data_IF_419896402727
#
_entry.id   IF_419896402727
#
_cell.length_a   1.000
_cell.length_b   1.000
_cell.length_c   1.000
_cell.angle_alpha   90.00
_cell.angle_beta   90.00
_cell.angle_gamma   90.00
#
_symmetry.space_group_name_H-M   'P 1'
#
loop_
_entity.id
_entity.type
_entity.pdbx_description
1 polymer ?
#
# COMPACT_ATOMS: atom_id res chain seq x y z
N UNK A 1 -2.65 11.93 21.76
CA UNK A 1 -4.17 12.36 21.34
C UNK A 1 -5.13 11.80 20.39
N UNK A 2 -6.47 11.46 20.73
CA UNK A 2 -7.08 11.02 19.47
C UNK A 2 -7.50 12.12 18.97
N UNK A 3 -7.22 12.06 17.25
CA UNK A 3 -7.88 12.94 16.73
C UNK A 3 -8.60 12.21 15.39
N UNK A 4 -9.48 13.34 14.94
CA UNK A 4 -9.93 12.34 13.39
C UNK A 4 -9.42 12.91 12.14
N UNK A 5 -9.33 11.64 11.31
CA UNK A 5 -8.71 11.86 9.91
C UNK A 5 -8.95 13.25 9.12
N UNK A 6 -10.06 13.98 9.01
CA UNK A 6 -10.26 14.76 8.48
C UNK A 6 -9.79 15.75 8.99
N UNK A 7 -9.28 16.03 10.59
CA UNK A 7 -8.22 16.90 10.92
C UNK A 7 -6.64 17.11 10.46
N UNK A 8 -6.44 16.30 10.53
CA UNK A 8 -4.86 15.70 9.91
C UNK A 8 -4.57 15.38 8.51
N UNK A 9 -5.56 15.11 7.72
CA UNK A 9 -5.48 14.95 6.12
C UNK A 9 -6.57 15.83 5.30
N UNK A 10 -5.91 16.43 4.32
CA UNK A 10 -6.69 16.81 3.13
C UNK A 10 -7.47 15.86 2.28
N UNK A 11 -8.56 16.35 2.29
CA UNK A 11 -9.33 14.62 1.23
C UNK A 11 -8.99 15.50 0.14
N UNK A 12 -8.63 15.15 -1.42
CA UNK A 12 -8.21 15.73 -2.78
C UNK A 12 -9.31 14.53 -3.25
N UNK A 13 -10.45 13.72 -2.70
CA UNK A 13 -11.58 12.83 -4.15
C UNK A 13 -11.92 13.43 -4.95
N UNK A 14 -11.84 15.26 -4.66
CA UNK A 14 -12.96 15.83 -5.60
C UNK A 14 -12.30 16.02 -7.22
N UNK A 15 -11.10 15.87 -7.05
CA UNK A 15 -10.03 15.92 -7.88
C UNK A 15 -10.00 14.51 -8.99
N UNK A 16 -10.65 13.83 -8.41
CA UNK A 16 -10.13 11.99 -9.08
C UNK A 16 -10.94 11.67 -10.32
N UNK A 17 -10.49 11.27 -11.45
CA UNK A 17 -11.31 11.42 -12.50
C UNK A 17 -11.60 9.78 -13.27
N UNK A 18 -12.87 9.11 -12.70
CA UNK A 18 -12.61 7.72 -13.88
C UNK A 18 -12.72 7.60 -15.03
N UNK A 19 -11.58 6.95 -15.32
CA UNK A 19 -11.69 6.58 -16.96
C UNK A 19 -12.14 4.85 -17.18
N UNK A 20 -12.90 4.32 -18.15
CA UNK A 20 -13.12 3.33 -18.57
C UNK A 20 -12.16 2.59 -19.32
N UNK A 21 -12.08 1.98 -19.38
CA UNK A 21 -10.85 0.62 -19.91
C UNK A 21 -10.53 1.36 -21.28
N UNK A 22 -11.81 1.24 -21.73
CA UNK A 22 -11.76 1.71 -23.47
C UNK A 22 -11.86 2.65 -23.85
N UNK A 23 -11.66 4.06 -22.80
CA UNK A 23 -11.04 5.52 -23.20
C UNK A 23 -9.92 5.46 -22.26
N UNK A 24 -8.93 4.74 -22.08
CA UNK A 24 -7.82 5.09 -21.28
C UNK A 24 -6.24 4.94 -22.66
N UNK A 25 -5.96 6.09 -22.66
CA UNK A 25 -4.46 5.95 -23.60
C UNK A 25 -3.39 5.80 -22.98
N UNK A 26 -3.07 4.63 -23.36
CA UNK A 26 -1.84 4.41 -22.90
C UNK A 26 -0.36 4.84 -22.76
N UNK A 27 0.08 4.77 -21.79
CA UNK A 27 1.42 5.71 -21.61
C UNK A 27 1.73 5.30 -20.31
N UNK A 28 3.06 6.20 -19.63
CA UNK A 28 3.71 5.72 -18.68
C UNK A 28 3.13 6.12 -17.12
N UNK A 29 2.07 7.36 -17.20
CA UNK A 29 1.75 7.53 -15.56
C UNK A 29 0.87 6.52 -14.86
N UNK A 30 0.77 5.81 -13.68
CA UNK A 30 0.21 4.61 -12.71
C UNK A 30 -1.18 5.23 -13.11
N UNK A 31 -1.88 4.43 -13.53
CA UNK A 31 -3.33 4.46 -13.18
C UNK A 31 -3.66 4.01 -11.68
N UNK A 32 -4.43 4.33 -10.72
CA UNK A 32 -4.54 3.46 -9.31
C UNK A 32 -6.01 3.13 -9.16
N UNK A 33 -5.75 1.93 -8.70
CA UNK A 33 -7.52 1.61 -8.49
C UNK A 33 -7.76 1.50 -6.33
N UNK A 34 -8.28 0.67 -6.32
CA UNK A 34 -8.87 0.55 -4.61
C UNK A 34 -7.47 -0.22 -4.09
N UNK A 35 -6.84 -1.38 -4.69
CA UNK A 35 -5.70 -2.07 -4.59
C UNK A 35 -4.43 -1.70 -5.14
N UNK A 36 -4.16 -0.61 -5.69
CA UNK A 36 -2.93 -0.53 -6.40
C UNK A 36 -3.12 -0.09 -7.61
N UNK A 37 -1.96 -0.19 -8.85
CA UNK A 37 -1.96 0.23 -10.23
C UNK A 37 -2.69 -0.98 -11.10
N UNK A 38 -3.60 -0.64 -11.90
CA UNK A 38 -4.56 -1.29 -12.54
C UNK A 38 -4.64 -1.20 -14.19
N UNK A 39 -3.66 -0.04 -14.19
CA UNK A 39 -3.57 0.44 -15.72
C UNK A 39 -2.11 1.73 -15.68
N UNK A 40 -2.31 1.55 -16.79
CA UNK A 40 -0.67 3.08 -17.31
C UNK A 40 -1.50 4.04 -18.48
N UNK A 41 -1.27 5.11 -18.23
CA UNK A 41 -2.06 5.97 -18.61
C UNK A 41 -1.19 7.11 -19.46
N UNK A 42 -1.67 7.75 -20.60
CA UNK A 42 -0.54 8.92 -20.98
C UNK A 42 -0.96 10.40 -20.29
N UNK A 43 -1.32 10.72 -19.19
CA UNK A 43 -2.22 11.78 -18.86
C UNK A 43 -1.94 11.44 -17.13
N UNK A 44 -1.57 12.78 -16.63
CA UNK A 44 -2.01 12.44 -14.86
C UNK A 44 -2.73 13.51 -14.16
N UNK A 45 -2.88 13.38 -13.06
CA UNK A 45 -4.22 14.54 -12.54
C UNK A 45 -3.73 14.71 -11.24
N UNK A 46 -2.69 14.01 -10.43
CA UNK A 46 -2.55 14.14 -9.19
C UNK A 46 -0.77 14.47 -9.38
N UNK A 47 0.31 15.21 -8.98
CA UNK A 47 1.78 15.28 -9.21
C UNK A 47 2.04 15.64 -7.72
N UNK A 48 2.62 14.93 -6.50
CA UNK A 48 3.33 15.11 -5.25
C UNK A 48 2.73 13.73 -4.77
N UNK A 49 2.82 13.63 -3.05
CA UNK A 49 2.82 12.07 -2.30
C UNK A 49 1.27 12.66 -1.77
N UNK A 50 0.82 11.20 -1.43
CA UNK A 50 -0.22 11.12 -0.82
C UNK A 50 -0.53 10.18 -0.86
N UNK A 51 -1.20 9.76 0.29
CA UNK A 51 -2.26 8.30 0.72
C UNK A 51 -3.33 8.12 0.22
N UNK A 52 -3.09 6.66 -0.51
CA UNK A 52 -4.82 6.10 -0.83
C UNK A 52 -4.91 5.34 -0.03
N UNK A 53 -6.34 5.15 0.09
CA UNK A 53 -6.71 4.35 1.25
C UNK A 53 -8.47 3.55 0.07
N UNK A 54 -8.49 2.50 0.19
CA UNK A 54 -9.40 1.83 -0.52
C UNK A 54 -10.89 2.47 -0.47
N UNK A 55 -11.57 2.30 -1.11
CA UNK A 55 -12.75 2.97 -1.17
C UNK A 55 -14.18 2.17 -0.78
N UNK A 56 -13.89 0.79 -1.51
CA UNK A 56 -14.75 -0.41 -1.78
C UNK A 56 -13.98 -1.45 -2.37
N UNK A 57 -14.66 -2.96 -2.37
CA UNK A 57 -14.16 -3.79 -2.37
C UNK A 57 -13.57 -5.13 -1.34
N UNK A 58 -14.12 -6.23 -2.03
CA UNK A 58 -13.64 -7.33 -0.95
C UNK A 58 -12.53 -7.00 0.19
N UNK A 59 -12.02 -6.70 -0.33
CA UNK A 59 -10.11 -6.61 0.28
C UNK A 59 -10.19 -5.51 1.87
N UNK A 60 -11.46 -4.89 1.77
CA UNK A 60 -11.87 -4.28 2.94
C UNK A 60 -12.13 -4.93 4.16
N UNK A 61 -12.66 -5.69 3.96
CA UNK A 61 -12.65 -7.26 4.82
C UNK A 61 -11.97 -8.30 5.01
N UNK A 62 -11.75 -8.48 3.62
CA UNK A 62 -10.58 -10.12 3.72
C UNK A 62 -9.26 -9.35 3.97
N UNK A 63 -8.82 -8.14 4.00
CA UNK A 63 -7.74 -7.84 4.46
C UNK A 63 -5.93 -8.59 3.40
N UNK A 64 -6.33 -9.19 2.34
CA UNK A 64 -5.26 -9.72 1.95
C UNK A 64 -3.92 -9.26 0.99
N UNK A 65 -4.26 -7.25 0.95
CA UNK A 65 -3.59 -6.87 0.70
C UNK A 65 -3.61 -5.16 1.90
N UNK A 66 -2.40 -4.31 1.94
CA UNK A 66 -3.06 -3.09 2.23
C UNK A 66 -4.00 -2.42 2.01
N UNK A 67 -4.71 -1.95 2.53
CA UNK A 67 -6.02 -1.14 1.79
C UNK A 67 -5.53 0.16 2.12
N UNK A 68 -4.40 0.49 3.03
CA UNK A 68 -3.98 2.38 2.67
C UNK A 68 -2.06 1.85 1.97
N UNK A 69 -1.61 2.45 0.91
CA UNK A 69 -0.60 2.96 0.33
C UNK A 69 -0.16 4.42 -0.29
N UNK A 70 0.90 4.62 0.30
CA UNK A 70 1.85 5.61 -0.01
C UNK A 70 1.69 5.51 -1.56
N UNK A 71 2.00 6.53 -2.40
CA UNK A 71 2.17 6.87 -4.05
C UNK A 71 2.99 8.31 -3.67
N UNK A 72 3.56 8.48 -4.80
CA UNK A 72 4.80 9.68 -5.07
C UNK A 72 4.78 10.22 -6.52
N UNK A 73 4.70 11.15 -6.90
CA UNK A 73 4.93 11.94 -8.00
C UNK A 73 3.75 12.03 -9.24
N UNK A 74 3.95 11.86 -10.34
CA UNK A 74 2.60 11.87 -11.72
C UNK A 74 2.04 10.86 -11.65
N UNK A 75 0.86 10.78 -11.12
CA UNK A 75 -0.19 9.65 -11.22
C UNK A 75 -1.53 10.04 -11.88
N UNK A 76 -2.65 8.76 -12.02
CA UNK A 76 -3.92 8.84 -12.05
C UNK A 76 -4.72 7.77 -11.10
N UNK A 77 -5.59 8.76 -10.40
CA UNK A 77 -6.68 7.43 -9.65
C UNK A 77 -8.19 7.65 -9.53
N UNK A 78 -8.37 6.90 -9.70
CA UNK A 78 -10.09 6.33 -10.19
C UNK A 78 -10.63 6.78 -8.56
N UNK A 79 -12.09 6.31 -8.78
CA UNK A 79 -12.76 6.66 -7.70
C UNK A 79 -13.20 5.11 -6.60
N UNK A 80 -12.24 4.63 -6.71
CA UNK A 80 -12.21 3.31 -5.95
C UNK A 80 -11.10 3.46 -4.93
N UNK A 81 -10.45 4.33 -4.77
CA UNK A 81 -9.61 4.41 -3.66
C UNK A 81 -9.38 6.39 -3.31
N UNK A 82 -9.68 6.46 -1.92
CA UNK A 82 -9.48 7.84 -1.73
C UNK A 82 -8.19 8.51 -1.94
N UNK A 83 -8.00 9.84 -2.04
CA UNK A 83 -6.82 10.01 -1.85
C UNK A 83 -6.46 11.53 -0.94
N UNK A 84 -5.96 11.39 0.28
CA UNK A 84 -5.23 12.03 1.40
C UNK A 84 -4.00 12.49 0.65
N UNK A 85 -3.62 13.88 1.26
CA UNK A 85 -2.78 14.53 1.66
C UNK A 85 -2.23 15.09 3.01
N UNK A 86 -0.86 14.99 3.32
CA UNK A 86 -0.42 14.80 4.36
C UNK A 86 0.99 16.70 4.74
N UNK A 87 0.69 16.62 5.59
CA UNK A 87 1.60 17.83 6.05
C UNK A 87 3.31 17.50 5.40
N UNK A 88 3.21 16.51 6.66
CA UNK A 88 4.55 15.54 6.65
C UNK A 88 4.30 14.15 6.07
N UNK A 89 5.83 13.64 5.68
CA UNK A 89 5.95 12.10 5.50
C UNK A 89 5.64 11.29 6.84
N UNK A 90 6.07 11.63 7.72
CA UNK A 90 5.79 10.83 9.06
C UNK A 90 4.59 10.54 9.39
N UNK A 91 3.90 11.85 9.53
CA UNK A 91 2.53 11.74 9.80
C UNK A 91 1.72 10.82 8.39
N UNK A 92 1.87 10.96 7.17
CA UNK A 92 1.27 10.04 5.93
C UNK A 92 1.66 8.72 6.28
N UNK A 93 3.15 8.30 6.57
CA UNK A 93 3.08 6.85 6.87
C UNK A 93 2.82 6.55 8.19
N UNK A 94 2.53 7.52 9.24
CA UNK A 94 2.16 6.82 10.76
C UNK A 94 0.52 5.94 10.53
N UNK A 95 0.28 7.19 9.93
CA UNK A 95 -1.74 6.95 9.45
C UNK A 95 -1.96 5.28 8.53
N UNK A 96 -0.62 5.65 7.52
CA UNK A 96 -0.73 4.13 6.92
C UNK A 96 -0.92 3.05 7.56
N UNK A 97 0.07 2.72 8.09
CA UNK A 97 0.60 1.60 9.03
C UNK A 97 -0.44 1.36 10.10
N UNK A 98 -0.78 2.60 11.34
CA UNK A 98 -2.46 2.71 11.72
C UNK A 98 -3.06 2.23 11.10
N UNK A 99 -3.68 2.53 9.68
CA UNK A 99 -5.34 2.61 9.15
C UNK A 99 -4.81 0.53 8.08
N UNK A 100 -3.69 -0.03 8.02
CA UNK A 100 -3.15 -1.08 8.26
C UNK A 100 -3.39 -2.16 9.10
N UNK A 101 -3.36 -1.53 10.18
CA UNK A 101 -3.06 -2.41 11.76
C UNK A 101 -5.02 -2.36 12.45
N UNK A 102 -5.86 -1.58 12.05
CA UNK A 102 -7.13 -1.45 12.77
C UNK A 102 -7.75 -2.45 11.71
N UNK A 103 -8.65 -2.98 12.56
CA UNK A 103 -10.24 -3.56 11.87
C UNK A 103 -11.09 -2.50 11.77
N UNK A 104 -11.67 -2.49 10.41
CA UNK A 104 -12.57 -1.07 9.66
C UNK A 104 -14.59 -1.81 9.79
N UNK A 105 -14.62 -2.73 10.24
CA UNK A 105 -15.98 -3.32 10.38
C UNK A 105 -17.17 -2.21 10.78
N UNK A 106 -16.46 -1.51 11.73
CA UNK A 106 -17.27 -0.38 12.01
C UNK A 106 -17.56 1.30 11.52
N UNK A 107 -16.67 0.72 10.66
CA UNK A 107 -17.10 2.38 9.52
C UNK A 107 -17.11 1.58 7.95
N UNK A 108 -17.34 0.17 7.72
CA UNK A 108 -17.41 0.02 6.58
C UNK A 108 -19.48 -0.07 6.24
N UNK A 109 -19.44 0.27 5.53
CA UNK A 109 -21.08 0.07 4.67
C UNK A 109 -21.26 -0.58 3.61
N UNK A 110 -22.56 -1.03 3.53
CA UNK A 110 -22.70 -1.86 2.53
C UNK A 110 -22.33 -3.22 2.55
N UNK A 111 -23.55 -4.73 2.50
CA UNK A 111 -23.52 -5.49 2.88
C UNK A 111 -22.85 -6.56 1.45
N UNK A 112 -23.52 -6.30 0.46
CA UNK A 112 -23.40 -7.20 -0.27
C UNK A 112 -21.70 -6.36 -1.24
N UNK A 113 -21.00 -5.49 -1.10
CA UNK A 113 -20.33 -4.59 -1.27
C UNK A 113 -19.96 -3.79 -0.40
N UNK A 114 -18.62 -4.19 0.39
CA UNK A 114 -18.35 -3.49 1.11
C UNK A 114 -17.47 -1.75 1.12
N UNK A 115 -18.49 -1.16 1.71
CA UNK A 115 -17.71 0.38 1.38
C UNK A 115 -17.25 1.30 2.54
N UNK A 116 -16.02 1.59 2.46
CA UNK A 116 -15.50 2.56 3.06
C UNK A 116 -15.66 4.29 2.56
N UNK A 117 -17.09 4.84 3.03
CA UNK A 117 -17.13 6.02 2.23
C UNK A 117 -16.51 7.05 3.10
N UNK A 118 -16.15 8.87 2.30
CA UNK A 118 -15.49 9.62 2.98
C UNK A 118 -16.15 9.81 4.42
N UNK A 119 -17.40 9.71 4.89
CA UNK A 119 -17.70 10.42 5.86
C UNK A 119 -17.54 9.53 6.71
N UNK A 120 -17.10 8.08 6.47
CA UNK A 120 -16.73 6.88 7.63
C UNK A 120 -15.37 7.07 7.70
N UNK A 121 -14.68 7.24 6.59
CA UNK A 121 -12.91 7.59 6.64
C UNK A 121 -12.91 8.70 7.65
N UNK A 122 -13.45 9.80 7.63
CA UNK A 122 -12.87 11.17 7.70
C UNK A 122 -13.56 11.04 9.55
N UNK A 123 -13.70 10.00 9.99
CA UNK A 123 -14.32 10.05 11.16
C UNK A 123 -13.45 8.76 11.90
N UNK A 124 -12.64 8.03 11.18
CA UNK A 124 -11.78 7.17 12.12
C UNK A 124 -11.03 8.19 13.00
N UNK A 125 -10.75 7.66 14.11
CA UNK A 125 -9.87 8.42 15.68
C UNK A 125 -8.70 7.50 14.95
N UNK A 126 -7.64 8.66 15.06
CA UNK A 126 -6.07 8.07 15.19
C UNK A 126 -5.90 8.63 16.47
N UNK A 127 -5.12 7.90 17.00
CA UNK A 127 -3.95 7.83 18.10
C UNK A 127 -2.80 8.73 17.58
N UNK A 128 -2.88 10.15 17.34
CA UNK A 128 -1.37 10.81 17.27
C UNK A 128 -0.66 11.27 18.02
N UNK A 129 0.65 10.45 18.35
CA UNK A 129 1.57 11.02 19.16
C UNK A 129 2.27 12.50 18.26
N UNK A 130 3.23 13.04 19.39
CA UNK A 130 3.75 13.98 18.94
C UNK A 130 4.61 13.58 17.57
N UNK A 131 5.17 14.58 17.11
CA UNK A 131 5.69 14.55 15.37
C UNK A 131 7.19 13.67 15.24
N UNK A 132 7.64 14.11 16.40
CA UNK A 132 9.00 13.34 16.91
C UNK A 132 8.98 12.15 17.27
N UNK A 133 7.86 11.25 17.42
CA UNK A 133 7.55 10.63 17.71
C UNK A 133 6.90 9.62 17.50
N UNK A 134 6.34 10.26 15.92
CA UNK A 134 5.92 9.79 14.96
C UNK A 134 6.81 9.33 14.28
N UNK A 135 8.12 10.20 13.45
CA UNK A 135 8.89 9.98 13.35
C UNK A 135 10.36 8.66 13.49
N UNK A 136 9.71 9.30 15.33
CA UNK A 136 10.82 7.67 15.50
C UNK A 136 10.17 6.64 15.40
N UNK A 137 8.32 6.14 15.30
CA UNK A 137 7.78 5.31 14.98
C UNK A 137 8.24 4.38 13.64
N UNK A 138 7.81 5.56 12.73
CA UNK A 138 7.96 5.37 11.01
C UNK A 138 8.89 4.97 10.85
N UNK A 139 10.60 5.38 11.43
CA UNK A 139 12.12 5.14 11.03
C UNK A 139 12.44 3.66 11.67
N UNK A 140 11.27 3.49 12.50
CA UNK A 140 11.57 1.61 12.83
C UNK A 140 10.85 0.99 11.74
N UNK A 141 9.32 1.37 11.53
CA UNK A 141 8.37 0.47 10.95
C UNK A 141 8.91 0.49 9.16
N UNK A 142 9.76 1.57 8.85
CA UNK A 142 10.16 1.47 7.59
C UNK A 142 11.13 0.74 7.26
N UNK A 143 11.96 0.29 8.15
CA UNK A 143 13.24 -0.69 8.01
C UNK A 143 12.50 -2.01 8.50
N UNK A 144 11.71 -2.29 8.72
CA UNK A 144 10.83 -3.83 9.14
C UNK A 144 10.35 -3.90 7.94
N UNK A 145 9.69 -3.03 7.23
CA UNK A 145 8.87 -2.84 5.71
C UNK A 145 9.89 -3.15 4.77
N UNK A 146 10.85 -2.30 4.89
CA UNK A 146 11.97 -2.79 3.76
C UNK A 146 12.85 -4.08 3.63
N UNK A 147 13.08 -4.58 4.84
CA UNK A 147 13.38 -5.97 5.26
C UNK A 147 12.50 -7.00 5.10
N UNK A 148 11.52 -6.70 4.72
CA UNK A 148 10.32 -7.64 4.55
C UNK A 148 10.20 -7.95 2.86
N UNK A 149 10.41 -6.98 2.22
CA UNK A 149 9.68 -6.83 1.10
C UNK A 149 10.65 -6.24 0.15
N UNK A 150 11.89 -5.63 0.49
CA UNK A 150 12.76 -5.15 -0.68
C UNK A 150 13.43 -6.82 -1.02
N UNK A 151 13.02 -6.85 -2.79
CA UNK A 151 13.85 -8.06 -3.45
C UNK A 151 14.56 -8.35 -3.62
N UNK A 152 15.74 -6.87 -3.56
CA UNK A 152 17.25 -7.02 -3.74
C UNK A 152 18.04 -7.44 -2.51
N UNK A 153 17.32 -6.87 -1.28
CA UNK A 153 18.75 -6.72 -0.30
C UNK A 153 17.97 -7.41 0.67
N UNK A 154 16.42 -8.11 0.83
CA UNK A 154 16.02 -8.10 2.34
C UNK A 154 15.59 -9.78 2.54
N UNK A 155 14.88 -10.05 3.09
CA UNK A 155 14.45 -11.40 3.16
C UNK A 155 13.98 -12.56 1.67
N UNK A 156 13.41 -11.74 1.12
CA UNK A 156 13.24 -12.96 -0.03
C UNK A 156 14.16 -13.11 -0.57
N UNK A 157 14.98 -11.80 -0.97
CA UNK A 157 17.01 -12.00 -1.30
C UNK A 157 17.30 -12.92 -0.74
N UNK A 158 17.40 -13.14 0.65
CA UNK A 158 17.99 -14.10 1.33
C UNK A 158 17.15 -15.25 1.23
N UNK A 159 16.45 -15.56 0.86
CA UNK A 159 15.63 -17.10 1.10
C UNK A 159 15.98 -17.62 -0.59
N UNK A 160 16.05 -16.63 -1.36
CA UNK A 160 16.37 -17.10 -3.03
C UNK A 160 17.88 -17.44 -2.93
N UNK A 161 18.81 -16.78 -2.63
CA UNK A 161 20.20 -16.97 -2.04
C UNK A 161 20.39 -18.77 -1.54
N UNK A 162 19.21 -18.71 -0.16
CA UNK A 162 19.75 -20.04 0.42
C UNK A 162 19.43 -21.46 -0.44
N UNK A 163 17.69 -20.88 -1.11
CA UNK A 163 17.30 -22.00 -2.37
C UNK A 163 18.20 -22.15 -3.06
N UNK A 164 19.24 -21.33 -3.60
CA UNK A 164 19.92 -21.48 -4.67
C UNK A 164 21.21 -22.24 -3.88
N UNK A 165 21.53 -22.32 -3.03
CA UNK A 165 22.79 -22.89 -2.11
C UNK A 165 22.55 -23.98 -1.84
N UNK A 166 20.90 -24.52 -1.52
CA UNK A 166 20.65 -25.50 -1.19
C UNK A 166 20.39 -26.91 -2.51
N UNK A 167 20.24 -26.18 -3.98
CA UNK A 167 20.04 -26.59 -4.88
C UNK A 167 21.66 -27.34 -5.01
N UNK A 168 22.66 -26.37 -5.28
CA UNK A 168 24.05 -26.26 -5.72
C UNK A 168 24.54 -27.57 -4.52
N UNK A 169 23.95 -27.15 -3.58
CA UNK A 169 24.79 -28.84 -2.80
C UNK A 169 24.22 -30.23 -2.72
N UNK A 170 22.27 -29.86 -3.13
CA UNK A 170 21.81 -31.18 -3.44
C UNK A 170 22.44 -32.19 -4.45
N UNK A 171 23.09 -31.39 -5.99
CA UNK A 171 23.07 -31.83 -7.40
C UNK A 171 24.28 -32.39 -6.93
N UNK A 172 25.51 -31.55 -5.96
CA UNK A 172 27.07 -32.30 -5.63
C UNK A 172 26.94 -33.29 -5.29
N UNK A 173 26.04 -33.65 -3.79
CA UNK A 173 26.03 -34.89 -3.31
C UNK A 173 24.98 -35.84 -3.77
N UNK A 174 23.94 -35.60 -4.72
CA UNK A 174 23.18 -36.93 -5.30
C UNK A 174 24.43 -37.14 -7.14
N UNK A 175 25.26 -36.35 -6.94
CA UNK A 175 25.67 -36.57 -8.77
C UNK A 175 27.36 -37.64 -8.08
N UNK A 176 26.79 -38.97 -7.96
CA UNK A 176 28.11 -39.46 -7.76
C UNK A 176 28.08 -40.89 -8.70
N UNK A 177 29.92 -40.38 -9.25
CA UNK A 177 29.88 -41.81 -10.13
C UNK A 177 29.36 -43.46 -10.08
N UNK A 178 29.06 -43.87 -10.37
CA UNK A 178 28.49 -45.57 -10.62
C UNK A 178 29.65 -46.15 -10.14
N UNK A 179 29.98 -47.11 -9.11
CA UNK A 179 30.87 -48.19 -8.99
C UNK A 179 30.74 -49.18 -9.81
N UNK A 180 31.54 -49.48 -10.94
CA UNK A 180 31.36 -50.49 -12.04
C UNK A 180 32.01 -51.76 -11.10
N UNK A 181 31.53 -52.73 -11.34
CA UNK A 181 31.34 -53.98 -10.91
C UNK A 181 32.92 -54.74 -11.63
#
# INVERSE_FOLDING_TARGET
MNITLDFIAENCDSLRKPVTSGNREAGEYPYYGASGIVDYVSDYIFDGDYLLVSEDGANLLARSTPIAFSISGKNWVNNHAHVLRFETYATRRYVEFYLNSIDLPPWISGGAQPKLNQKNLNKINIPLPSLAEQERIVGILDKFDALCNDLNSGLPAEIDARQKQYECYRDKLLNFKKLEK
#
